data_IF_732280519653
#
_entry.id   IF_732280519653
#
_cell.length_a   1.000
_cell.length_b   1.000
_cell.length_c   1.000
_cell.angle_alpha   90.00
_cell.angle_beta   90.00
_cell.angle_gamma   90.00
#
_symmetry.space_group_name_H-M   'P 1'
#
loop_
_entity.id
_entity.type
_entity.pdbx_description
1 polymer ?
#
# COMPACT_ATOMS: atom_id res chain seq x y z
N UNK A 1 -2.29 -24.66 -11.33
CA UNK A 1 -2.02 -23.56 -12.11
C UNK A 1 -1.52 -21.87 -11.32
N UNK A 2 -1.03 -21.28 -10.95
CA UNK A 2 -0.74 -20.38 -10.27
C UNK A 2 -0.46 -19.05 -11.21
N UNK A 3 -1.08 -18.33 -11.31
CA UNK A 3 -1.30 -17.17 -12.62
C UNK A 3 -0.25 -16.31 -11.82
N UNK A 4 1.08 -16.17 -11.19
CA UNK A 4 1.63 -14.94 -10.76
C UNK A 4 1.59 -13.45 -11.70
N UNK A 5 0.78 -12.91 -11.27
CA UNK A 5 0.44 -11.49 -12.40
C UNK A 5 1.50 -10.33 -11.41
N UNK A 6 2.30 -9.88 -12.40
CA UNK A 6 2.70 -8.60 -11.73
C UNK A 6 2.60 -7.39 -12.43
N UNK A 7 1.93 -6.19 -11.43
CA UNK A 7 1.38 -5.53 -11.89
C UNK A 7 2.43 -3.95 -10.94
N UNK A 8 2.64 -3.34 -11.95
CA UNK A 8 3.63 -2.21 -11.89
C UNK A 8 3.07 -0.48 -11.78
N UNK A 9 2.86 0.52 -10.63
CA UNK A 9 2.07 1.78 -10.78
C UNK A 9 3.04 2.69 -9.68
N UNK A 10 3.12 3.78 -9.99
CA UNK A 10 3.80 4.69 -9.51
C UNK A 10 3.05 5.83 -9.19
N UNK A 11 2.75 6.11 -7.94
CA UNK A 11 1.59 7.17 -7.65
C UNK A 11 2.54 8.26 -7.10
N UNK A 12 2.48 9.43 -6.80
CA UNK A 12 3.07 10.71 -6.04
C UNK A 12 2.18 11.16 -5.20
N UNK A 13 2.09 12.01 -3.95
CA UNK A 13 0.72 12.42 -3.26
C UNK A 13 2.19 13.56 -2.67
N UNK A 14 0.81 14.56 -2.64
CA UNK A 14 1.83 16.05 -1.60
C UNK A 14 0.88 15.46 -0.32
N UNK A 15 2.02 15.64 0.94
CA UNK A 15 1.29 15.50 1.96
C UNK A 15 1.54 16.88 2.66
N UNK A 16 0.47 17.15 3.58
CA UNK A 16 0.07 18.33 4.26
C UNK A 16 1.47 18.82 5.20
N UNK A 17 1.80 19.47 5.06
CA UNK A 17 3.04 20.26 5.95
C UNK A 17 2.43 19.80 7.54
N UNK A 18 1.48 19.40 8.14
CA UNK A 18 1.87 19.49 9.39
C UNK A 18 1.58 18.09 9.67
N UNK A 19 2.01 17.24 8.84
CA UNK A 19 1.83 15.22 9.04
C UNK A 19 3.38 14.62 9.78
N UNK A 20 3.33 14.33 10.72
CA UNK A 20 4.47 13.61 11.42
C UNK A 20 4.73 12.85 10.24
N UNK A 21 6.22 13.32 9.53
CA UNK A 21 6.90 13.13 8.58
C UNK A 21 7.52 11.71 9.22
N UNK A 22 7.94 11.63 10.44
CA UNK A 22 8.98 10.77 11.29
C UNK A 22 7.81 9.27 11.16
N UNK A 23 6.71 9.24 11.55
CA UNK A 23 5.30 8.18 11.42
C UNK A 23 5.19 7.62 10.63
N UNK A 24 5.58 8.24 9.24
CA UNK A 24 5.11 7.89 7.68
C UNK A 24 5.34 6.25 7.30
N UNK A 25 4.38 5.63 7.23
CA UNK A 25 4.94 4.36 6.36
C UNK A 25 3.91 3.95 5.51
N UNK A 26 3.78 2.93 4.52
CA UNK A 26 2.96 2.57 3.27
C UNK A 26 2.65 0.99 3.67
N UNK A 27 1.19 0.91 3.49
CA UNK A 27 0.08 -0.25 3.91
C UNK A 27 -0.28 -0.19 2.46
N UNK A 28 0.17 -1.72 1.62
CA UNK A 28 -0.78 -2.22 0.49
C UNK A 28 -1.26 -3.74 0.62
N UNK A 29 -2.60 -3.47 0.35
CA UNK A 29 -3.49 -4.71 0.32
C UNK A 29 -3.94 -5.32 -0.86
N UNK A 30 -4.48 -6.10 -1.13
CA UNK A 30 -5.92 -6.81 -2.21
C UNK A 30 -6.64 -7.57 -1.59
N UNK A 31 -7.88 -6.63 -2.12
CA UNK A 31 -9.21 -7.18 -1.49
C UNK A 31 -9.51 -7.53 -2.59
N UNK A 32 -10.85 -8.63 -2.53
CA UNK A 32 -12.05 -8.64 -2.90
C UNK A 32 -12.80 -7.97 -2.46
N UNK A 33 -13.16 -6.62 -3.68
CA UNK A 33 -13.55 -5.44 -3.45
C UNK A 33 -15.24 -6.02 -3.39
N UNK A 34 -16.00 -7.20 -3.77
CA UNK A 34 -17.49 -7.64 -3.59
C UNK A 34 -17.73 -7.89 -2.13
N UNK A 35 -17.08 -8.45 -2.02
CA UNK A 35 -16.66 -9.61 -0.07
C UNK A 35 -16.29 -8.53 0.57
N UNK A 36 -15.20 -7.76 0.24
CA UNK A 36 -14.63 -6.52 1.53
C UNK A 36 -13.86 -7.19 2.24
N UNK A 37 -13.19 -9.00 1.65
CA UNK A 37 -12.37 -9.44 2.29
C UNK A 37 -10.51 -9.14 1.42
N UNK A 38 -9.87 -8.63 3.23
CA UNK A 38 -8.12 -8.54 2.26
C UNK A 38 -7.97 -10.13 2.46
N UNK A 39 -7.22 -10.54 1.29
CA UNK A 39 -6.63 -11.26 0.37
C UNK A 39 -5.21 -11.61 0.85
N UNK A 40 -4.30 -10.45 0.92
CA UNK A 40 -3.38 -9.91 1.67
C UNK A 40 -2.68 -8.44 1.71
N UNK A 41 -2.09 -8.64 2.55
CA UNK A 41 -1.45 -6.60 3.62
C UNK A 41 -0.07 -7.32 3.31
N UNK A 42 0.77 -6.08 3.26
CA UNK A 42 2.12 -5.65 3.91
C UNK A 42 2.16 -4.60 4.05
N UNK A 43 2.91 -4.43 5.18
CA UNK A 43 3.23 -3.05 5.52
C UNK A 43 4.78 -2.44 5.62
N UNK A 44 4.75 -1.01 5.76
CA UNK A 44 6.72 -1.01 4.98
C UNK A 44 6.58 0.06 5.95
N UNK A 45 7.68 0.22 6.54
CA UNK A 45 7.45 1.78 7.44
C UNK A 45 8.54 2.65 6.32
N UNK A 46 8.62 3.83 6.45
CA UNK A 46 9.29 4.96 5.49
C UNK A 46 10.71 4.35 5.50
N UNK A 47 11.62 4.16 4.95
CA UNK A 47 13.27 3.94 4.46
C UNK A 47 13.91 5.18 4.73
N UNK A 48 15.00 5.32 5.70
CA UNK A 48 15.99 6.69 6.16
C UNK A 48 16.81 6.89 5.28
#
# INVERSE_FOLDING_TARGET
>A
MRRVGEQHGRQSINLPADWKRANLGVAALVQDVRQGKVLQAVAMPMCI
#
